data_IF_558700806423
#
_entry.id   IF_558700806423
#
_cell.length_a   1.000
_cell.length_b   1.000
_cell.length_c   1.000
_cell.angle_alpha   90.00
_cell.angle_beta   90.00
_cell.angle_gamma   90.00
#
_symmetry.space_group_name_H-M   'P 1'
#
loop_
_entity.id
_entity.type
_entity.pdbx_description
1 polymer ?
#
# COMPACT_ATOMS: atom_id res chain seq x y z
N UNK A 1 -3.61 0.83 3.52
CA UNK A 1 -4.07 2.20 3.57
C UNK A 1 -5.31 1.62 3.36
N UNK A 2 -6.60 1.23 3.83
CA UNK A 2 -7.80 0.56 3.58
C UNK A 2 -8.54 2.12 3.12
N UNK A 3 -8.96 2.00 1.71
CA UNK A 3 -10.03 2.95 1.16
C UNK A 3 -11.12 2.41 2.32
N UNK A 4 -11.77 3.24 3.33
CA UNK A 4 -13.15 3.14 4.31
C UNK A 4 -13.94 2.87 3.04
N UNK A 5 -14.62 2.27 2.53
CA UNK A 5 -15.63 1.60 1.78
C UNK A 5 -16.56 2.76 1.46
N UNK A 6 -16.89 3.61 2.65
CA UNK A 6 -17.16 5.34 2.61
C UNK A 6 -16.86 6.42 1.30
N UNK A 7 -15.38 6.46 1.68
CA UNK A 7 -14.24 7.50 0.94
C UNK A 7 -13.82 6.72 -0.53
N UNK A 8 -14.00 5.39 -0.81
CA UNK A 8 -14.30 5.10 -2.11
C UNK A 8 -15.44 5.41 -2.95
N UNK A 9 -17.00 5.73 -2.21
CA UNK A 9 -17.77 5.61 -3.02
C UNK A 9 -18.01 7.20 -3.72
N UNK A 10 -17.48 8.18 -2.70
CA UNK A 10 -17.43 9.78 -2.81
C UNK A 10 -15.76 10.05 -4.54
N UNK A 11 -15.15 9.14 -4.62
CA UNK A 11 -14.02 9.11 -5.41
C UNK A 11 -14.58 8.38 -7.16
N UNK A 12 -15.67 7.30 -6.36
CA UNK A 12 -15.73 6.80 -7.84
C UNK A 12 -17.17 6.84 -8.02
N UNK A 13 -18.17 7.64 -7.38
CA UNK A 13 -19.33 8.55 -8.42
C UNK A 13 -18.36 9.82 -9.36
N UNK A 14 -17.77 10.43 -9.21
CA UNK A 14 -17.52 11.68 -10.21
C UNK A 14 -16.48 11.18 -11.27
N UNK A 15 -15.66 10.04 -10.95
CA UNK A 15 -14.72 9.33 -11.35
C UNK A 15 -15.66 8.62 -12.71
N UNK A 16 -16.94 7.90 -12.48
CA UNK A 16 -17.76 7.19 -13.10
C UNK A 16 -18.34 8.28 -14.22
N UNK A 17 -19.10 9.26 -13.84
CA UNK A 17 -19.72 10.68 -14.19
C UNK A 17 -18.48 11.34 -15.42
N UNK A 18 -17.15 11.63 -14.78
CA UNK A 18 -16.54 12.46 -15.87
C UNK A 18 -15.36 11.50 -16.98
N UNK A 19 -16.04 10.06 -16.64
CA UNK A 19 -15.95 8.87 -17.90
C UNK A 19 -16.80 9.50 -18.74
N UNK A 20 -17.52 9.74 -19.16
CA UNK A 20 -18.62 10.47 -20.00
C UNK A 20 -18.12 11.27 -20.44
N UNK A 21 -18.02 12.71 -19.99
CA UNK A 21 -18.06 13.78 -20.29
C UNK A 21 -16.56 14.48 -20.37
N UNK A 22 -16.00 14.05 -19.77
CA UNK A 22 -14.67 14.47 -20.05
C UNK A 22 -13.12 13.29 -19.06
N UNK A 23 -12.83 12.70 -20.51
CA UNK A 23 -12.47 11.50 -19.86
C UNK A 23 -10.49 11.75 -19.27
N UNK A 24 -10.31 13.21 -19.53
CA UNK A 24 -8.83 13.61 -18.98
C UNK A 24 -9.27 13.37 -17.50
N UNK A 25 -10.64 14.07 -17.31
CA UNK A 25 -10.48 14.57 -15.44
C UNK A 25 -10.67 12.96 -14.90
N UNK A 26 -10.88 11.68 -15.11
CA UNK A 26 -10.73 10.67 -14.89
C UNK A 26 -9.07 10.29 -14.46
N UNK A 27 -8.21 11.03 -15.57
CA UNK A 27 -6.50 10.48 -15.37
C UNK A 27 -6.35 11.37 -14.33
N UNK A 28 -6.50 12.62 -14.10
CA UNK A 28 -6.61 13.73 -13.05
C UNK A 28 -6.58 12.95 -11.91
N UNK A 29 -8.02 12.49 -11.60
CA UNK A 29 -8.33 11.96 -10.25
C UNK A 29 -7.35 10.62 -9.66
N UNK A 30 -7.27 9.62 -10.74
CA UNK A 30 -6.30 8.15 -10.53
C UNK A 30 -5.33 8.79 -10.74
N UNK A 31 -4.64 9.85 -11.11
CA UNK A 31 -2.97 10.25 -10.84
C UNK A 31 -3.07 10.98 -9.32
N UNK A 32 -4.14 11.88 -8.80
CA UNK A 32 -3.94 12.52 -7.51
C UNK A 32 -4.04 11.53 -6.62
N UNK A 33 -4.94 10.39 -6.57
CA UNK A 33 -5.19 9.24 -5.28
C UNK A 33 -3.95 8.67 -5.44
N UNK A 34 -3.24 8.14 -6.73
CA UNK A 34 -1.75 7.33 -6.72
C UNK A 34 -0.51 8.33 -5.94
N UNK A 35 -0.97 9.52 -6.37
CA UNK A 35 0.09 10.18 -5.46
C UNK A 35 -0.03 10.37 -4.06
N UNK A 36 -1.55 10.37 -3.51
CA UNK A 36 -2.20 10.79 -2.42
C UNK A 36 -1.48 9.27 -1.44
N UNK A 37 -1.49 8.26 -2.34
CA UNK A 37 -0.92 6.88 -1.61
C UNK A 37 0.74 6.70 -1.51
N UNK A 38 1.07 7.38 -2.06
CA UNK A 38 2.85 7.83 -2.39
C UNK A 38 3.21 8.26 -1.17
N UNK A 39 2.56 9.35 -1.07
CA UNK A 39 3.18 10.34 -0.28
C UNK A 39 2.71 9.93 1.23
N UNK A 40 1.86 8.87 1.30
CA UNK A 40 1.04 8.67 3.25
C UNK A 40 2.24 7.28 2.96
N UNK A 41 1.98 6.62 2.06
CA UNK A 41 3.25 5.31 2.63
C UNK A 41 4.52 5.84 2.50
N UNK A 42 5.23 6.98 2.30
CA UNK A 42 6.29 7.97 2.39
C UNK A 42 6.41 8.48 3.88
N UNK A 43 5.88 8.92 4.02
CA UNK A 43 5.27 9.58 5.63
C UNK A 43 5.08 8.31 6.58
N UNK A 44 4.74 7.51 6.22
CA UNK A 44 4.82 5.81 7.19
C UNK A 44 5.68 5.24 7.57
N UNK A 45 6.65 5.39 6.26
CA UNK A 45 7.95 4.34 5.89
C UNK A 45 8.92 5.21 6.76
N UNK A 46 8.97 6.50 6.55
CA UNK A 46 9.74 7.61 7.01
C UNK A 46 9.72 7.74 9.02
N UNK A 47 8.62 7.67 9.35
CA UNK A 47 7.89 7.63 10.44
C UNK A 47 8.30 6.30 11.38
N UNK A 48 8.12 5.03 10.49
CA UNK A 48 8.00 3.68 11.21
C UNK A 48 10.03 3.46 11.27
N UNK A 49 10.74 4.17 9.84
CA UNK A 49 12.15 3.75 10.26
C UNK A 49 12.86 4.43 11.08
N UNK A 50 12.11 5.71 11.93
CA UNK A 50 12.34 6.37 12.44
C UNK A 50 12.52 6.55 14.03
N UNK A 51 10.93 5.84 14.57
CA UNK A 51 10.82 5.50 15.55
C UNK A 51 9.95 4.66 16.17
N UNK A 52 10.13 3.80 14.93
CA UNK A 52 9.45 2.28 14.73
C UNK A 52 10.26 1.47 16.26
N UNK A 53 9.29 0.53 16.34
CA UNK A 53 10.28 -0.52 17.59
C UNK A 53 10.40 -1.71 17.01
N UNK A 54 11.54 -1.87 16.85
CA UNK A 54 11.81 -3.67 16.26
C UNK A 54 11.46 -4.79 17.31
N UNK A 55 11.07 -5.38 16.58
CA UNK A 55 10.62 -6.84 17.45
C UNK A 55 10.66 -8.19 16.55
N UNK A 56 10.70 -9.16 17.24
CA UNK A 56 10.66 -10.88 16.69
C UNK A 56 9.07 -11.31 16.18
N UNK A 57 8.38 -11.62 15.48
CA UNK A 57 7.52 -11.37 15.38
C UNK A 57 7.25 -13.15 14.64
N UNK A 58 5.89 -13.95 14.84
CA UNK A 58 6.34 -15.55 14.07
C UNK A 58 5.01 -16.14 13.29
N UNK A 59 5.46 -16.59 12.40
CA UNK A 59 4.33 -16.86 11.21
C UNK A 59 3.26 -17.77 12.09
N UNK A 60 2.17 -17.41 12.46
CA UNK A 60 0.81 -18.15 12.80
C UNK A 60 0.31 -18.86 11.66
N UNK A 61 -0.21 -18.08 11.05
CA UNK A 61 -0.91 -18.91 9.53
C UNK A 61 -0.70 -17.64 8.54
N UNK A 62 -0.97 -18.32 6.85
CA UNK A 62 -1.13 -17.53 6.38
C UNK A 62 -2.75 -17.57 5.44
N UNK A 63 -3.27 -16.12 5.42
CA UNK A 63 -4.39 -15.84 4.55
C UNK A 63 -4.49 -15.43 3.52
N UNK A 64 -5.29 -16.29 2.54
CA UNK A 64 -5.64 -16.16 0.84
C UNK A 64 -6.06 -14.99 0.68
N UNK A 65 -5.94 -14.29 -0.77
CA UNK A 65 -6.72 -13.61 -1.02
C UNK A 65 -7.20 -14.46 -2.05
N UNK A 66 -8.22 -13.47 -2.61
CA UNK A 66 -9.50 -14.54 -3.69
C UNK A 66 -8.39 -14.50 -4.86
N UNK A 67 -6.92 -14.13 -5.43
CA UNK A 67 -6.20 -14.54 -6.07
C UNK A 67 -5.50 -15.46 -5.79
N UNK A 68 -5.61 -15.94 -4.84
CA UNK A 68 -4.70 -17.14 -4.22
C UNK A 68 -3.29 -16.92 -3.72
N UNK A 69 -2.97 -15.76 -3.58
CA UNK A 69 -1.97 -15.10 -3.04
C UNK A 69 -1.98 -15.35 -1.38
N UNK A 70 -0.98 -15.65 -0.60
CA UNK A 70 -0.83 -16.00 0.73
C UNK A 70 0.10 -14.88 1.35
N UNK A 71 -0.69 -14.13 2.09
CA UNK A 71 -0.02 -12.67 3.17
C UNK A 71 0.02 -13.70 4.84
N UNK A 72 1.08 -13.64 4.79
CA UNK A 72 1.29 -14.09 6.66
C UNK A 72 0.66 -13.18 7.05
N UNK A 73 -0.09 -14.21 8.27
CA UNK A 73 -0.40 -13.59 10.05
C UNK A 73 0.71 -13.74 10.71
N UNK A 74 1.32 -12.41 11.30
CA UNK A 74 2.54 -12.70 12.21
C UNK A 74 2.11 -12.24 13.46
N UNK A 75 2.36 -12.94 14.23
CA UNK A 75 2.29 -12.87 15.83
C UNK A 75 3.19 -12.22 16.47
N UNK A 76 3.68 -11.15 17.16
CA UNK A 76 4.13 -10.82 18.21
C UNK A 76 4.21 -10.00 19.56
N UNK A 77 4.79 -10.01 19.89
CA UNK A 77 4.92 -9.18 21.67
C UNK A 77 4.67 -7.83 21.32
N UNK A 78 3.74 -6.37 21.81
CA UNK A 78 4.65 -5.34 22.01
C UNK A 78 5.72 -5.23 23.25
N UNK A 79 6.11 -4.46 23.27
CA UNK A 79 6.96 -3.47 24.87
C UNK A 79 6.04 -3.47 25.84
N UNK A 80 4.81 -3.40 25.59
CA UNK A 80 4.20 -3.00 26.50
C UNK A 80 3.14 -4.47 26.87
N UNK A 81 3.74 -5.91 26.51
CA UNK A 81 3.37 -7.19 26.93
C UNK A 81 1.96 -7.69 26.30
N UNK A 82 1.21 -7.13 25.23
CA UNK A 82 0.57 -6.79 24.16
C UNK A 82 0.64 -7.90 22.67
N UNK A 83 0.22 -9.24 22.78
CA UNK A 83 -0.10 -10.21 21.81
C UNK A 83 -0.38 -9.74 21.27
N UNK A 84 -0.41 -9.57 19.26
CA UNK A 84 -0.78 -8.59 18.45
C UNK A 84 -0.34 -9.86 16.81
N UNK A 85 -1.61 -9.87 16.80
CA UNK A 85 -1.65 -10.64 15.72
C UNK A 85 -2.36 -10.21 14.15
N UNK A 86 -1.28 -9.77 13.27
CA UNK A 86 -1.90 -9.53 11.83
C UNK A 86 -1.31 -9.40 10.82
N UNK A 87 -1.45 -8.97 9.13
CA UNK A 87 -0.74 -8.58 8.24
C UNK A 87 -0.03 -7.30 8.22
N UNK A 88 1.37 -7.41 7.28
CA UNK A 88 1.83 -6.48 7.65
C UNK A 88 1.73 -4.99 6.27
N UNK A 89 1.39 -4.07 7.58
CA UNK A 89 0.55 -2.47 6.76
C UNK A 89 0.58 -2.59 5.47
N UNK A 90 2.12 -2.26 5.17
CA UNK A 90 2.51 -2.61 3.92
C UNK A 90 3.39 -3.56 3.30
N UNK A 91 3.22 -4.38 2.07
CA UNK A 91 4.59 -5.09 1.46
C UNK A 91 3.93 -5.20 0.03
N UNK A 92 4.68 -5.60 -1.28
CA UNK A 92 4.36 -5.47 -2.27
C UNK A 92 4.34 -7.20 -2.69
N UNK A 93 4.68 -7.18 -3.91
CA UNK A 93 4.87 -8.20 -4.39
C UNK A 93 6.19 -9.33 -4.65
N UNK A 94 7.14 -8.58 -4.69
CA UNK A 94 8.60 -9.15 -4.15
C UNK A 94 8.91 -9.73 -2.70
N UNK A 95 7.92 -8.77 -1.81
CA UNK A 95 7.67 -9.73 -0.53
C UNK A 95 6.66 -10.82 -0.74
N UNK A 96 5.34 -10.68 -1.21
CA UNK A 96 4.74 -11.79 -1.45
C UNK A 96 5.56 -13.28 -1.76
N UNK A 97 5.90 -13.08 -2.86
CA UNK A 97 7.09 -14.28 -3.46
C UNK A 97 8.11 -14.59 -1.80
N UNK A 98 8.42 -14.09 -1.59
CA UNK A 98 9.63 -14.12 0.00
C UNK A 98 8.22 -15.40 0.70
N UNK A 99 7.40 -14.58 1.02
CA UNK A 99 5.94 -14.87 1.13
C UNK A 99 5.69 -16.33 0.86
N UNK A 100 5.22 -16.47 -0.27
CA UNK A 100 5.43 -17.80 -0.93
C UNK A 100 6.05 -18.58 -0.38
N UNK A 101 7.75 -18.02 -0.63
CA UNK A 101 9.02 -19.16 -0.20
C UNK A 101 8.83 -19.47 1.34
N UNK A 102 7.62 -18.89 2.01
CA UNK A 102 7.85 -19.49 3.36
C UNK A 102 6.60 -20.49 4.01
N UNK A 103 5.90 -20.76 2.41
CA UNK A 103 4.25 -21.07 2.44
C UNK A 103 4.48 -22.59 3.38
N UNK A 104 5.91 -23.44 3.67
CA UNK A 104 6.26 -24.40 4.00
C UNK A 104 6.70 -24.05 5.69
N UNK A 105 6.81 -23.02 5.72
CA UNK A 105 7.59 -22.24 7.18
C UNK A 105 6.25 -21.46 7.98
N UNK A 106 5.27 -22.63 8.58
CA UNK A 106 5.06 -22.09 9.55
C UNK A 106 6.11 -22.05 10.90
N UNK A 107 5.29 -21.33 12.35
CA UNK A 107 6.59 -20.78 13.05
C UNK A 107 8.24 -20.50 12.86
N UNK A 108 8.43 -19.57 11.91
CA UNK A 108 9.28 -19.15 11.39
C UNK A 108 9.51 -17.97 12.05
N UNK A 109 10.71 -17.72 12.47
CA UNK A 109 10.86 -16.01 13.36
C UNK A 109 11.15 -15.14 12.25
N UNK A 110 10.55 -13.84 11.77
CA UNK A 110 10.84 -12.57 11.14
C UNK A 110 10.84 -11.48 12.18
N UNK A 111 11.73 -10.70 11.58
CA UNK A 111 12.02 -9.21 11.96
C UNK A 111 11.05 -8.58 11.61
N UNK A 112 10.78 -7.73 12.59
CA UNK A 112 9.86 -6.44 12.29
C UNK A 112 9.85 -5.06 13.15
N UNK A 113 9.56 -4.32 12.40
CA UNK A 113 9.39 -3.02 12.65
C UNK A 113 7.43 -2.38 13.18
N UNK A 114 7.09 -2.48 14.19
CA UNK A 114 5.85 -1.74 14.44
C UNK A 114 5.98 -0.07 14.74
N UNK A 115 4.87 0.32 14.56
CA UNK A 115 4.52 1.86 15.19
C UNK A 115 4.65 1.93 16.22
N UNK A 116 4.88 2.92 18.01
CA UNK A 116 4.18 2.60 18.94
C UNK A 116 3.52 3.35 19.49
N UNK A 117 2.69 4.05 18.34
CA UNK A 117 1.44 5.22 18.56
C UNK A 117 0.37 3.97 18.06
N UNK A 118 0.74 3.18 17.35
CA UNK A 118 -0.48 2.18 16.47
C UNK A 118 0.64 0.62 16.29
N UNK A 119 0.39 -0.11 17.08
CA UNK A 119 0.94 -0.94 16.95
C UNK A 119 1.13 -2.67 16.13
N UNK A 120 -0.90 -2.34 15.51
CA UNK A 120 -1.40 -2.82 14.90
C UNK A 120 -0.20 -2.23 13.56
N UNK A 121 0.24 -1.59 13.34
CA UNK A 121 0.65 -0.66 12.07
C UNK A 121 2.28 -1.11 12.25
N UNK A 122 2.15 -2.17 11.29
CA UNK A 122 3.80 -2.99 11.88
C UNK A 122 4.46 -3.31 9.82
N UNK A 123 5.51 -3.51 9.65
CA UNK A 123 6.10 -4.09 8.29
C UNK A 123 7.24 -4.94 8.81
N UNK A 124 7.61 -5.86 7.60
CA UNK A 124 8.89 -5.90 7.92
C UNK A 124 10.09 -5.46 7.63
N UNK A 125 11.44 -5.97 8.72
CA UNK A 125 12.38 -5.24 8.75
C UNK A 125 13.20 -4.80 7.21
N UNK A 126 13.04 -6.12 6.22
CA UNK A 126 13.39 -5.75 5.02
C UNK A 126 12.44 -5.83 3.78
N UNK A 127 11.63 -4.68 4.42
CA UNK A 127 10.79 -4.92 3.50
C UNK A 127 11.72 -3.90 1.61
N UNK A 128 11.02 -4.40 0.59
CA UNK A 128 11.33 -4.41 -0.47
C UNK A 128 10.35 -3.20 -1.24
N UNK A 129 9.50 -2.62 -0.06
CA UNK A 129 8.66 -1.32 -0.82
C UNK A 129 8.85 -0.45 -2.05
N UNK A 130 10.29 -0.32 -1.95
CA UNK A 130 10.75 0.85 -2.81
C UNK A 130 10.35 1.05 -4.21
N UNK A 131 10.27 -0.22 -5.05
CA UNK A 131 10.64 -0.12 -6.24
C UNK A 131 9.32 0.29 -6.27
N UNK A 132 7.70 -0.34 -5.80
CA UNK A 132 6.58 0.03 -5.82
C UNK A 132 6.24 1.23 -6.05
N UNK A 133 7.02 1.79 -4.83
CA UNK A 133 6.42 2.96 -4.73
C UNK A 133 6.61 4.41 -6.29
N UNK A 134 8.53 3.55 -6.15
CA UNK A 134 8.91 4.75 -7.10
C UNK A 134 7.85 4.35 -8.70
N UNK A 135 7.76 2.99 -9.08
CA UNK A 135 6.71 2.84 -10.20
C UNK A 135 5.26 3.53 -10.24
N UNK A 136 4.87 3.39 -8.87
CA UNK A 136 3.32 4.21 -8.74
C UNK A 136 3.53 5.91 -8.47
N UNK A 137 5.04 6.36 -8.56
CA UNK A 137 5.00 7.66 -8.29
C UNK A 137 5.02 8.09 -9.89
N UNK A 138 5.69 7.19 -10.86
CA UNK A 138 5.78 7.53 -12.23
C UNK A 138 5.01 7.90 -12.95
N UNK A 139 3.96 6.95 -12.51
CA UNK A 139 2.52 6.50 -13.88
C UNK A 139 1.62 7.60 -13.07
N UNK A 140 1.79 8.38 -12.04
CA UNK A 140 0.88 8.98 -11.12
C UNK A 140 0.83 10.57 -11.48
N UNK A 141 2.76 11.08 -12.07
CA UNK A 141 2.76 11.65 -12.47
C UNK A 141 2.59 11.82 -13.97
N UNK A 142 2.72 10.98 -14.60
CA UNK A 142 2.06 10.81 -16.08
C UNK A 142 1.02 10.98 -16.62
N UNK A 143 -0.39 10.30 -15.26
CA UNK A 143 -1.44 10.47 -15.94
C UNK A 143 -1.89 11.75 -15.07
N UNK A 144 -1.26 12.76 -14.52
CA UNK A 144 -1.51 14.07 -13.95
C UNK A 144 -0.88 14.77 -15.68
N UNK A 145 0.26 14.71 -15.71
CA UNK A 145 0.55 15.11 -16.89
C UNK A 145 -0.26 15.22 -18.18
N UNK A 146 -0.68 14.04 -18.57
CA UNK A 146 -1.75 13.70 -19.78
C UNK A 146 -2.76 14.53 -19.93
N UNK A 147 -3.45 14.08 -18.14
CA UNK A 147 -4.69 14.97 -17.67
C UNK A 147 -4.56 16.28 -18.06
N UNK A 148 -3.71 17.43 -17.69
CA UNK A 148 -3.44 18.72 -17.48
C UNK A 148 -3.12 19.05 -19.03
N UNK A 149 -2.27 18.23 -20.08
CA UNK A 149 -2.09 18.69 -21.14
C UNK A 149 -3.22 18.73 -21.77
N UNK A 150 -3.90 17.67 -21.86
CA UNK A 150 -5.74 17.73 -22.65
C UNK A 150 -6.70 18.27 -21.77
N UNK A 151 -6.58 18.40 -20.68
CA UNK A 151 -7.76 19.82 -20.24
C UNK A 151 -7.38 21.40 -20.86
N UNK A 152 -5.52 21.29 -21.21
CA UNK A 152 -5.52 22.62 -21.75
C UNK A 152 -5.16 22.81 -23.03
N UNK A 153 -5.89 21.60 -23.58
CA UNK A 153 -5.65 21.51 -25.48
C UNK A 153 -4.59 21.41 -26.15
N UNK A 154 -3.65 21.23 -25.26
CA UNK A 154 -2.41 20.60 -26.02
C UNK A 154 -1.97 19.30 -26.00
N UNK A 155 -3.05 18.39 -26.03
CA UNK A 155 -3.08 16.91 -26.23
C UNK A 155 -4.59 16.49 -26.66
N UNK A 156 -4.61 15.75 -27.97
CA UNK A 156 -5.67 15.79 -28.32
C UNK A 156 -5.85 13.73 -28.46
N UNK A 157 -5.78 13.90 -27.03
CA UNK A 157 -5.90 12.25 -26.56
C UNK A 157 -6.98 11.93 -26.10
N UNK A 158 -7.94 12.95 -25.85
CA UNK A 158 -8.96 12.64 -24.97
C UNK A 158 -10.71 13.06 -25.93
N UNK A 159 -10.30 13.94 -27.06
CA UNK A 159 -11.40 14.26 -27.68
C UNK A 159 -12.72 12.74 -28.38
#
# INVERSE_FOLDING_TARGET
MELNKNHGIIIFIPFVFFMFYKPAVCFLILGTVALYFLLSSILFLNKIKKSGIESVGKIVSYESDNEGYKTPIIEFETADGQNLAGKPFLHTSTDLDKFQSYKERIDKNIKIIYDSENPEKFILKHNSVGCGMVLMGIVGLVFIFLSIGSLLGYFDIFN
#
